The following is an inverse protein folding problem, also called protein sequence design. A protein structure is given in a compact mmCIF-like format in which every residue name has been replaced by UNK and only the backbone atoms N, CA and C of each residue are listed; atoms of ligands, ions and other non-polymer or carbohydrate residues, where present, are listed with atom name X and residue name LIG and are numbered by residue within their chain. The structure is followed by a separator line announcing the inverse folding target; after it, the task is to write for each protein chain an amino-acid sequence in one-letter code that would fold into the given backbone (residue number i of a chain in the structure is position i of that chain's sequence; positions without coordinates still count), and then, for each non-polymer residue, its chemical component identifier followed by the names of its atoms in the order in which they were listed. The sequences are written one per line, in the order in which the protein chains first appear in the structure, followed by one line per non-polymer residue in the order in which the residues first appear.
data_IF_407332781172
#
_entry.id   IF_407332781172
#
_cell.length_a   1.000
_cell.length_b   1.000
_cell.length_c   1.000
_cell.angle_alpha   90.00
_cell.angle_beta   90.00
_cell.angle_gamma   90.00
#
_symmetry.space_group_name_H-M   'P 1'
#
loop_
_entity.id
_entity.type
_entity.pdbx_description
1 polymer ?
#
# COMPACT_ATOMS: atom_id res chain seq x y z
N UNK A 1 -3.57 -22.40 0.40
CA UNK A 1 -3.10 -22.22 -0.72
C UNK A 1 -4.38 -22.58 -1.78
N UNK A 2 -5.34 -23.85 -1.94
CA UNK A 2 -6.06 -23.87 -2.05
C UNK A 2 -7.00 -23.42 -2.53
N UNK A 3 -7.98 -22.82 -1.07
CA UNK A 3 -9.09 -21.89 -0.83
C UNK A 3 -8.65 -20.85 -1.67
N UNK A 4 -7.33 -20.53 -1.72
CA UNK A 4 -7.54 -18.74 -2.17
C UNK A 4 -7.15 -19.45 -3.73
N UNK A 5 -6.74 -20.18 -4.52
CA UNK A 5 -7.14 -21.09 -5.89
C UNK A 5 -8.57 -20.92 -6.00
N UNK A 6 -9.20 -21.33 -5.50
CA UNK A 6 -11.08 -21.60 -5.82
C UNK A 6 -11.25 -20.07 -5.63
N UNK A 7 -10.71 -19.28 -4.73
CA UNK A 7 -11.44 -17.57 -5.11
C UNK A 7 -10.92 -16.97 -6.37
N UNK A 8 -9.89 -17.47 -6.40
CA UNK A 8 -9.53 -16.70 -7.89
C UNK A 8 -10.16 -17.26 -9.34
N UNK A 9 -10.27 -18.59 -9.11
CA UNK A 9 -11.18 -19.15 -10.05
C UNK A 9 -12.79 -18.61 -10.63
N UNK A 10 -12.87 -18.31 -9.05
CA UNK A 10 -14.36 -18.00 -9.01
C UNK A 10 -14.48 -15.92 -9.86
N UNK A 11 -13.59 -15.65 -9.07
CA UNK A 11 -13.29 -13.95 -10.00
C UNK A 11 -13.43 -13.79 -11.30
N UNK A 12 -13.70 -13.31 -11.88
CA UNK A 12 -13.67 -12.61 -13.49
C UNK A 12 -12.73 -11.72 -13.48
N UNK A 13 -11.42 -11.91 -12.80
CA UNK A 13 -10.64 -10.95 -12.86
C UNK A 13 -9.34 -12.13 -12.99
N UNK A 14 -8.42 -11.39 -13.76
CA UNK A 14 -7.30 -12.47 -14.83
C UNK A 14 -6.17 -11.71 -13.36
N UNK A 15 -6.00 -13.72 -13.34
CA UNK A 15 -5.31 -13.20 -11.83
C UNK A 15 -3.94 -14.89 -12.04
N UNK A 16 -3.26 -14.43 -11.56
CA UNK A 16 -1.90 -15.81 -11.49
C UNK A 16 -1.27 -15.36 -10.08
N UNK A 17 -0.90 -17.30 -9.90
CA UNK A 17 -0.41 -16.68 -8.26
C UNK A 17 0.93 -17.22 -8.65
N UNK A 18 2.14 -16.35 -7.96
CA UNK A 18 3.72 -16.62 -8.25
C UNK A 18 4.10 -17.12 -7.35
N UNK A 19 4.97 -18.13 -7.31
CA UNK A 19 5.60 -18.80 -6.61
C UNK A 19 7.06 -18.16 -6.10
N UNK A 20 7.03 -17.42 -5.27
CA UNK A 20 8.42 -16.91 -4.29
C UNK A 20 9.84 -17.93 -4.11
N UNK A 21 11.14 -17.07 -5.21
CA UNK A 21 12.28 -17.97 -4.99
C UNK A 21 12.94 -17.31 -4.22
N UNK A 22 13.33 -17.43 -2.59
CA UNK A 22 13.82 -16.35 -1.53
C UNK A 22 15.19 -16.25 -1.71
N UNK A 23 15.89 -17.56 -2.32
CA UNK A 23 16.68 -17.86 -2.90
C UNK A 23 17.84 -16.90 -4.10
N UNK A 24 16.40 -16.32 -4.65
CA UNK A 24 17.30 -15.52 -5.29
C UNK A 24 17.31 -14.20 -5.42
N UNK A 25 16.70 -13.77 -4.30
CA UNK A 25 16.58 -12.31 -3.42
C UNK A 25 17.91 -11.92 -2.84
N UNK A 26 17.98 -13.29 -1.88
CA UNK A 26 19.03 -13.26 -0.74
C UNK A 26 20.22 -12.91 -1.18
N UNK A 27 20.88 -12.80 -2.03
CA UNK A 27 22.37 -12.44 -2.14
C UNK A 27 22.79 -11.10 -2.16
N UNK A 28 21.79 -9.98 -2.03
CA UNK A 28 21.85 -8.27 -1.87
C UNK A 28 21.27 -8.11 -0.67
N UNK A 29 20.72 -8.66 0.10
CA UNK A 29 20.34 -8.26 1.72
C UNK A 29 21.08 -8.50 2.68
N UNK A 30 21.06 -7.28 3.50
CA UNK A 30 22.31 -7.52 4.49
C UNK A 30 21.36 -8.20 5.93
N UNK A 31 22.21 -8.91 6.29
CA UNK A 31 21.98 -9.73 7.42
C UNK A 31 21.77 -9.09 8.85
N UNK A 32 21.96 -8.05 8.98
CA UNK A 32 21.79 -7.21 9.85
C UNK A 32 20.49 -5.98 9.36
N UNK A 33 19.98 -5.88 9.93
CA UNK A 33 19.01 -4.46 9.69
C UNK A 33 19.43 -3.31 10.44
N UNK A 34 18.30 -2.34 10.52
CA UNK A 34 19.00 -1.03 10.88
C UNK A 34 19.02 -0.61 12.18
N UNK A 35 18.48 -1.41 12.72
CA UNK A 35 18.47 -1.87 14.07
C UNK A 35 19.54 -2.32 14.60
N UNK A 36 20.77 -2.56 14.44
CA UNK A 36 21.71 -4.04 14.75
C UNK A 36 20.92 -4.99 15.20
N UNK A 37 19.74 -5.64 14.33
CA UNK A 37 19.40 -6.70 14.60
C UNK A 37 19.72 -8.10 13.56
N UNK A 38 20.01 -9.15 13.72
CA UNK A 38 19.72 -9.97 12.82
C UNK A 38 18.36 -10.29 12.09
N UNK A 39 18.30 -10.09 10.96
CA UNK A 39 17.40 -10.38 9.73
C UNK A 39 16.76 -11.84 9.57
N UNK A 40 15.13 -11.90 10.03
CA UNK A 40 14.69 -12.97 10.41
C UNK A 40 14.53 -13.99 8.85
N UNK A 41 14.39 -15.00 8.53
CA UNK A 41 13.84 -15.85 7.38
C UNK A 41 12.44 -14.78 7.12
N UNK A 42 11.54 -14.82 7.96
CA UNK A 42 10.41 -14.34 7.68
C UNK A 42 10.43 -12.68 6.60
N UNK A 43 11.63 -11.96 7.74
CA UNK A 43 11.69 -10.99 7.62
C UNK A 43 12.39 -11.00 5.61
N UNK A 44 13.13 -11.83 5.35
CA UNK A 44 13.74 -12.06 4.10
C UNK A 44 12.56 -12.28 2.94
N UNK A 45 11.35 -12.98 3.66
CA UNK A 45 10.63 -13.65 2.67
C UNK A 45 9.65 -12.66 2.31
N UNK A 46 9.26 -11.83 3.27
CA UNK A 46 8.70 -10.67 3.50
C UNK A 46 9.13 -9.18 2.62
N UNK A 47 10.23 -9.29 2.05
CA UNK A 47 11.04 -8.14 1.28
C UNK A 47 11.49 -8.99 -0.29
N UNK A 48 11.21 -10.17 -0.07
CA UNK A 48 11.23 -11.10 -1.15
C UNK A 48 10.15 -10.56 -2.27
N UNK A 49 8.96 -10.52 -1.22
CA UNK A 49 7.82 -10.84 -1.79
C UNK A 49 7.59 -9.16 -2.41
N UNK A 50 8.00 -8.16 -1.63
CA UNK A 50 7.73 -6.60 -2.08
C UNK A 50 8.76 -6.41 -3.37
N UNK A 51 10.10 -6.63 -3.09
CA UNK A 51 10.80 -6.69 -4.48
C UNK A 51 10.18 -7.45 -5.77
N UNK A 52 9.85 -8.62 -5.71
CA UNK A 52 8.92 -9.62 -6.68
C UNK A 52 7.68 -8.66 -7.11
N UNK A 53 7.25 -8.16 -6.17
CA UNK A 53 5.85 -7.02 -6.38
C UNK A 53 5.88 -5.81 -7.39
N UNK A 54 6.79 -5.26 -6.94
CA UNK A 54 7.57 -3.92 -7.37
C UNK A 54 8.12 -4.33 -9.21
N UNK A 55 9.08 -5.61 -9.06
CA UNK A 55 9.28 -5.66 -10.16
C UNK A 55 8.35 -6.30 -11.46
N UNK A 56 7.31 -6.94 -11.08
CA UNK A 56 5.77 -7.63 -11.97
C UNK A 56 5.22 -5.80 -11.73
N UNK A 57 4.96 -5.08 -11.40
CA UNK A 57 4.65 -3.70 -11.43
C UNK A 57 5.32 -2.83 -12.37
N UNK A 58 6.53 -2.58 -12.05
CA UNK A 58 7.23 -2.30 -13.59
C UNK A 58 7.05 -2.66 -14.60
N UNK A 59 7.93 -4.04 -14.96
CA UNK A 59 7.61 -4.55 -16.01
C UNK A 59 6.15 -5.21 -16.86
N UNK A 60 5.46 -5.20 -16.02
CA UNK A 60 3.70 -6.47 -16.39
C UNK A 60 2.41 -4.81 -16.15
N UNK A 61 2.87 -3.90 -15.54
CA UNK A 61 1.45 -3.32 -15.52
C UNK A 61 1.37 -1.85 -16.67
N UNK A 62 0.42 -1.41 -17.22
CA UNK A 62 0.38 -0.88 -18.23
C UNK A 62 -0.18 0.81 -17.38
N UNK A 63 -0.81 0.96 -16.76
CA UNK A 63 -0.93 2.44 -16.04
C UNK A 63 -0.70 2.49 -14.26
N UNK A 64 -1.86 1.98 -13.99
CA UNK A 64 -2.13 1.90 -12.45
C UNK A 64 -1.46 0.60 -11.60
N UNK A 65 -1.50 1.25 -10.78
CA UNK A 65 -0.79 -0.30 -9.84
C UNK A 65 -1.55 -0.07 -8.10
N UNK A 66 -2.16 -1.04 -7.74
CA UNK A 66 -2.27 -1.14 -6.39
C UNK A 66 -1.64 -2.42 -5.64
N UNK A 67 -0.66 -1.67 -4.74
CA UNK A 67 -0.04 -3.11 -3.72
C UNK A 67 -0.97 -3.05 -2.43
N UNK A 68 -0.93 -4.09 -2.43
CA UNK A 68 -1.86 -4.63 -0.85
C UNK A 68 -1.22 -6.07 -0.04
N UNK A 69 -1.57 -5.59 0.92
CA UNK A 69 -0.92 -6.52 1.42
C UNK A 69 -2.11 -7.47 2.54
N UNK A 70 -1.90 -8.17 2.77
CA UNK A 70 -2.72 -9.81 2.85
C UNK A 70 -3.70 -9.31 4.27
N UNK A 71 -3.62 -8.23 4.95
CA UNK A 71 -4.53 -7.91 6.43
C UNK A 71 -4.88 -6.58 6.03
N UNK A 72 -5.48 -6.47 4.72
CA UNK A 72 -6.33 -5.51 5.06
C UNK A 72 -7.53 -5.97 4.24
N UNK A 73 -9.10 -5.02 5.19
CA UNK A 73 -10.22 -5.33 4.08
C UNK A 73 -10.58 -3.83 3.92
N UNK A 74 -11.22 -3.95 2.54
CA UNK A 74 -11.70 -2.73 2.09
C UNK A 74 -13.27 -2.92 1.72
N UNK A 75 -13.60 -1.40 1.78
CA UNK A 75 -15.06 -0.93 1.87
C UNK A 75 -15.33 -1.75 0.43
N UNK A 76 -16.89 -2.17 0.28
CA UNK A 76 -17.23 -1.85 -1.53
C UNK A 76 -17.08 -0.61 -1.83
N UNK A 77 -16.60 -1.04 -3.25
CA UNK A 77 -16.26 0.24 -3.96
C UNK A 77 -15.28 0.90 -3.80
N UNK A 78 -14.24 0.79 -2.76
CA UNK A 78 -13.02 1.11 -2.53
C UNK A 78 -12.16 1.51 -3.44
N UNK A 79 -12.18 0.46 -5.04
CA UNK A 79 -11.06 0.57 -6.45
C UNK A 79 -11.66 1.80 -6.79
N UNK A 80 -13.18 1.83 -7.12
CA UNK A 80 -13.73 2.51 -8.01
C UNK A 80 -13.23 4.12 -7.57
N UNK A 81 -13.73 4.69 -5.99
CA UNK A 81 -13.43 5.91 -5.20
C UNK A 81 -11.84 6.17 -5.76
N UNK A 82 -11.00 5.02 -5.41
CA UNK A 82 -9.27 5.35 -5.94
C UNK A 82 -9.44 5.69 -7.52
N UNK A 83 -9.62 5.03 -8.04
CA UNK A 83 -9.72 5.25 -9.87
C UNK A 83 -9.62 6.50 -9.96
N UNK A 84 -11.24 7.36 -9.55
CA UNK A 84 -11.79 8.10 -9.86
C UNK A 84 -11.06 9.63 -9.25
N UNK A 85 -10.79 8.81 -7.57
CA UNK A 85 -10.28 10.12 -7.29
C UNK A 85 -8.45 10.33 -7.82
N UNK A 86 -8.22 9.53 -8.43
CA UNK A 86 -6.78 9.45 -8.95
C UNK A 86 -6.80 10.64 -10.10
N UNK A 87 -7.83 9.63 -10.98
CA UNK A 87 -7.92 10.77 -12.51
C UNK A 87 -8.00 11.94 -12.21
N UNK A 88 -9.22 12.62 -10.94
CA UNK A 88 -9.75 13.80 -11.00
C UNK A 88 -8.39 14.35 -10.46
N UNK A 89 -7.83 13.85 -9.53
CA UNK A 89 -6.83 14.80 -8.47
C UNK A 89 -5.25 15.31 -9.22
N UNK A 90 -5.17 13.78 -9.95
CA UNK A 90 -4.04 13.77 -10.70
C UNK A 90 -4.34 14.90 -12.17
N UNK A 91 -5.33 14.58 -12.91
CA UNK A 91 -5.61 15.82 -13.98
C UNK A 91 -5.60 17.30 -13.10
N UNK A 92 -6.16 17.80 -12.14
CA UNK A 92 -6.42 18.91 -11.63
C UNK A 92 -4.76 19.70 -11.55
N UNK A 93 -4.09 18.64 -10.96
CA UNK A 93 -2.87 19.31 -10.07
C UNK A 93 -1.95 19.09 -11.35
N UNK A 94 -1.96 18.48 -12.66
CA UNK A 94 -1.02 18.24 -13.40
C UNK A 94 0.36 16.94 -13.18
N UNK A 95 -0.21 15.83 -12.16
CA UNK A 95 1.19 15.23 -11.31
C UNK A 95 0.44 13.71 -11.07
N UNK A 96 1.52 13.22 -11.32
CA UNK A 96 1.31 11.57 -10.66
C UNK A 96 0.66 11.70 -9.03
N UNK A 97 0.50 10.53 -8.64
CA UNK A 97 0.01 10.52 -7.29
C UNK A 97 0.35 9.22 -6.40
N UNK A 98 0.27 9.15 -5.21
CA UNK A 98 -0.14 7.73 -4.71
C UNK A 98 -1.14 8.26 -3.75
N UNK A 99 -2.23 7.23 -3.41
CA UNK A 99 -2.92 7.24 -2.61
C UNK A 99 -2.53 5.88 -1.39
N UNK A 100 -3.13 6.07 -0.60
CA UNK A 100 -2.99 5.04 0.57
C UNK A 100 -5.02 5.07 0.74
N UNK A 101 -5.11 3.62 0.49
CA UNK A 101 -6.60 3.44 0.96
C UNK A 101 -6.95 3.49 2.44
N UNK A 102 -6.38 3.97 3.48
CA UNK A 102 -6.65 3.90 4.80
C UNK A 102 -6.19 5.01 5.23
N UNK A 103 -6.97 5.36 5.88
CA UNK A 103 -7.37 7.17 7.22
C UNK A 103 -6.56 6.70 8.47
N UNK A 104 -5.19 6.80 8.95
CA UNK A 104 -4.88 6.13 10.14
C UNK A 104 -4.82 6.93 11.59
N UNK A 105 -5.28 6.12 12.29
CA UNK A 105 -5.10 7.21 13.55
C UNK A 105 -4.14 8.12 14.09
N UNK A 106 -2.96 7.62 13.41
CA UNK A 106 -1.76 8.41 13.96
C UNK A 106 -1.91 9.64 13.10
N UNK A 107 -2.23 9.77 11.94
CA UNK A 107 -2.31 10.97 11.23
C UNK A 107 -3.18 11.74 12.39
N UNK A 108 -3.68 11.69 12.85
CA UNK A 108 -4.43 12.61 14.25
C UNK A 108 -3.68 12.70 15.76
N UNK A 109 -2.44 12.40 15.26
CA UNK A 109 -2.05 12.78 16.48
C UNK A 109 -0.73 13.71 16.64
N UNK A 110 -0.31 14.40 15.10
CA UNK A 110 -0.15 15.76 15.41
C UNK A 110 -0.66 17.18 14.83
N UNK A 111 -0.44 17.85 15.50
CA UNK A 111 -1.55 19.17 14.93
C UNK A 111 -0.57 19.71 13.46
N UNK A 112 -0.82 19.48 12.37
CA UNK A 112 -0.22 19.85 11.12
C UNK A 112 -1.16 20.33 10.47
N UNK A 113 -0.59 21.47 9.41
CA UNK A 113 -1.44 22.14 8.23
C UNK A 113 -1.53 21.11 7.16
N UNK A 114 -2.75 20.45 6.88
CA UNK A 114 -3.10 19.53 5.84
C UNK A 114 -4.01 20.05 4.61
N UNK A 115 -3.24 20.16 3.10
CA UNK A 115 -4.05 20.12 2.11
C UNK A 115 -5.07 19.01 1.61
N UNK A 116 -6.29 19.88 1.32
CA UNK A 116 -7.33 18.39 1.06
C UNK A 116 -7.73 18.79 -0.07
N UNK A 117 -8.27 17.27 -0.97
CA UNK A 117 -8.47 17.57 -2.24
C UNK A 117 -9.92 16.58 -2.52
N UNK A 118 -10.79 17.19 -3.39
CA UNK A 118 -11.85 16.60 -3.30
C UNK A 118 -11.85 15.68 -4.65
N UNK A 119 -12.10 14.26 -4.01
CA UNK A 119 -11.90 13.28 -4.62
C UNK A 119 -13.25 12.54 -5.55
N UNK A 120 -13.73 11.22 -6.18
CA UNK A 120 -14.98 11.27 -6.67
C UNK A 120 -15.85 11.38 -5.90
N UNK A 121 -16.07 10.43 -4.49
CA UNK A 121 -16.82 10.47 -3.06
C UNK A 121 -16.55 10.99 -1.80
N UNK A 122 -15.60 10.76 -1.79
CA UNK A 122 -14.44 11.57 -0.53
C UNK A 122 -13.70 12.95 -0.56
N UNK A 123 -13.19 13.02 0.58
CA UNK A 123 -12.28 14.24 0.91
C UNK A 123 -10.53 13.43 0.74
N UNK A 124 -9.93 14.05 0.46
CA UNK A 124 -8.39 13.42 0.21
C UNK A 124 -7.11 14.23 0.77
N UNK A 125 -6.57 13.65 1.77
CA UNK A 125 -5.75 14.76 2.52
C UNK A 125 -4.37 14.47 2.21
N UNK A 126 -3.82 15.22 2.00
CA UNK A 126 -2.15 15.01 1.89
C UNK A 126 -1.46 14.28 3.05
N UNK A 127 -0.93 13.33 2.87
CA UNK A 127 -0.09 12.54 4.06
C UNK A 127 1.43 12.29 3.50
N UNK A 128 2.02 12.49 4.55
CA UNK A 128 3.57 12.07 4.32
C UNK A 128 4.17 11.01 5.17
N UNK A 129 3.51 10.50 5.72
CA UNK A 129 3.78 8.82 5.99
C UNK A 129 2.96 8.04 5.63
N UNK A 130 3.30 6.51 5.20
CA UNK A 130 2.14 5.32 4.89
C UNK A 130 2.14 4.30 5.17
N UNK A 131 1.50 3.05 5.45
CA UNK A 131 2.45 1.92 4.90
C UNK A 131 2.60 1.32 3.83
N UNK A 132 2.79 -0.20 3.28
CA UNK A 132 3.04 -0.80 2.43
C UNK A 132 1.49 -0.74 1.45
N UNK A 133 0.44 -0.74 2.07
CA UNK A 133 -0.37 -0.50 1.22
C UNK A 133 -0.63 0.91 0.18
N UNK A 134 -0.64 0.65 -0.69
CA UNK A 134 -0.93 2.04 -1.82
C UNK A 134 -1.04 1.71 -2.70
N UNK A 135 -1.88 3.12 -3.94
CA UNK A 135 -1.87 3.03 -5.25
C UNK A 135 -1.65 3.98 -6.24
N UNK A 136 -0.85 3.70 -7.00
CA UNK A 136 -0.29 4.68 -7.87
C UNK A 136 0.15 4.30 -9.19
N UNK A 137 0.58 5.11 -10.10
CA UNK A 137 1.08 5.19 -11.13
C UNK A 137 3.09 4.19 -11.77
N UNK A 138 2.60 3.58 -12.77
CA UNK A 138 3.69 3.20 -13.22
C UNK A 138 4.87 4.29 -13.50
N UNK A 139 4.30 5.30 -14.56
CA UNK A 139 5.64 6.14 -13.96
C UNK A 139 6.04 6.40 -12.91
N UNK A 140 5.35 7.05 -11.62
CA UNK A 140 6.01 6.87 -10.28
C UNK A 140 6.38 6.14 -9.91
N UNK A 141 6.79 4.70 -10.32
CA UNK A 141 7.39 3.44 -9.74
C UNK A 141 8.62 3.80 -11.04
N UNK A 142 8.60 3.80 -11.80
CA UNK A 142 9.21 4.43 -12.58
C UNK A 142 10.36 5.73 -12.41
N UNK A 143 10.08 6.48 -12.25
CA UNK A 143 10.49 7.45 -11.90
C UNK A 143 11.20 7.81 -10.39
N UNK A 144 10.93 6.43 -9.58
CA UNK A 144 11.60 6.56 -8.24
C UNK A 144 12.28 4.95 -7.89
N UNK A 145 12.19 4.55 -9.13
CA UNK A 145 12.40 2.86 -9.07
C UNK A 145 13.54 3.05 -7.78
N UNK A 146 14.78 3.46 -7.39
CA UNK A 146 15.50 2.92 -6.92
C UNK A 146 15.13 3.09 -4.88
N UNK A 147 14.79 4.28 -4.84
CA UNK A 147 13.55 4.22 -3.52
C UNK A 147 12.84 3.06 -3.48
N UNK A 148 12.31 2.91 -4.03
CA UNK A 148 11.41 1.81 -4.45
C UNK A 148 11.68 0.61 -3.80
N UNK A 149 12.92 0.05 -4.57
CA UNK A 149 13.71 -0.73 -4.21
C UNK A 149 14.60 -1.22 -2.96
N UNK A 150 14.92 0.02 -2.70
CA UNK A 150 15.41 0.24 -1.25
C UNK A 150 14.91 0.00 0.00
N UNK A 151 14.04 0.12 -0.14
CA UNK A 151 12.70 -0.85 0.78
C UNK A 151 12.92 -2.19 1.00
N UNK A 152 13.52 -2.70 0.05
CA UNK A 152 13.68 -4.32 0.16
C UNK A 152 15.23 -5.24 1.01
N UNK A 153 15.95 -3.51 1.33
CA UNK A 153 17.45 -3.98 1.86
C UNK A 153 17.38 -4.06 3.43
N UNK A 154 16.09 -3.32 4.48
CA UNK A 154 16.30 -3.36 5.88
C UNK A 154 17.57 -2.38 6.36
N UNK A 155 18.09 -1.79 5.38
CA UNK A 155 18.75 -0.50 5.33
C UNK A 155 18.36 1.39 6.45
N UNK A 156 16.79 0.60 6.31
CA UNK A 156 15.90 1.99 7.06
C UNK A 156 15.38 1.54 8.19
N UNK A 157 14.62 2.36 8.57
CA UNK A 157 13.40 1.97 9.81
C UNK A 157 12.67 3.20 9.86
N UNK A 158 11.57 3.21 10.15
CA UNK A 158 10.95 2.05 9.92
C UNK A 158 11.37 1.80 8.10
N UNK A 159 10.96 0.21 7.32
CA UNK A 159 11.28 0.16 6.27
C UNK A 159 10.95 0.84 5.05
N UNK A 160 9.80 0.96 5.39
CA UNK A 160 8.58 2.10 4.59
C UNK A 160 9.84 3.54 4.71
N UNK A 161 10.49 4.12 5.16
CA UNK A 161 10.88 5.65 5.31
C UNK A 161 11.17 5.17 3.40
N UNK A 162 11.74 4.76 2.86
CA UNK A 162 11.82 5.15 1.50
C UNK A 162 10.67 5.67 0.48
N UNK A 163 9.61 5.37 0.97
CA UNK A 163 8.28 5.77 0.02
C UNK A 163 8.51 7.40 0.77
N UNK A 164 8.35 7.18 2.33
CA UNK A 164 7.93 8.59 2.77
C UNK A 164 9.31 9.54 2.31
N UNK A 165 10.37 9.54 1.79
CA UNK A 165 10.98 10.48 1.20
C UNK A 165 10.93 10.47 -0.36
N UNK A 166 9.88 9.62 -0.92
CA UNK A 166 9.18 9.60 -2.05
C UNK A 166 7.60 11.26 -1.73
N UNK A 167 7.51 10.83 -0.77
CA UNK A 167 6.06 11.76 -0.35
C UNK A 167 6.24 13.26 -0.12
N UNK A 168 8.01 13.37 0.34
CA UNK A 168 8.39 14.86 0.48
C UNK A 168 7.80 15.60 -0.87
N UNK A 169 8.29 15.06 -1.80
CA UNK A 169 8.34 15.84 -3.60
C UNK A 169 7.12 14.88 -4.37
N UNK A 170 6.35 14.35 -3.94
CA UNK A 170 5.26 13.68 -4.23
C UNK A 170 4.15 13.59 -3.63
N UNK A 171 3.05 13.97 -4.11
CA UNK A 171 1.65 14.02 -3.47
C UNK A 171 1.01 12.51 -2.69
N UNK A 172 1.12 12.12 -2.11
CA UNK A 172 0.45 11.14 -0.95
C UNK A 172 -0.44 11.67 -0.23
N UNK A 173 -1.84 10.83 -0.73
CA UNK A 173 -3.16 11.47 -0.33
C UNK A 173 -3.62 10.16 0.42
N UNK A 174 -4.26 10.35 1.66
CA UNK A 174 -5.31 9.34 2.05
C UNK A 174 -6.84 10.00 2.57
N UNK A 175 -8.18 9.10 2.36
CA UNK A 175 -9.01 9.40 2.12
C UNK A 175 -9.81 9.60 3.63
N UNK A 176 -10.88 10.70 3.44
CA UNK A 176 -11.38 10.82 4.77
C UNK A 176 -13.26 10.88 4.61
N UNK A 177 -13.83 9.76 4.86
CA UNK A 177 -13.12 8.60 5.59
C UNK A 177 -12.34 7.83 4.55
N UNK A 178 -11.97 6.77 5.51
CA UNK A 178 -10.93 5.37 5.33
C UNK A 178 -11.92 4.49 4.17
N UNK A 179 -11.07 3.95 3.40
CA UNK A 179 -11.68 3.18 2.48
C UNK A 179 -11.31 1.53 2.66
N UNK A 180 -10.48 1.52 3.74
CA UNK A 180 -9.90 0.29 4.15
C UNK A 180 -9.37 0.42 5.51
N UNK A 181 -9.31 -1.19 6.01
CA UNK A 181 -9.21 -1.27 7.37
C UNK A 181 -7.39 -2.20 7.68
N UNK A 182 -6.36 -1.38 8.10
CA UNK A 182 -5.63 -2.15 8.59
C UNK A 182 -5.70 -3.30 9.68
N UNK A 183 -6.16 -4.42 9.66
CA UNK A 183 -6.42 -5.87 10.24
C UNK A 183 -5.35 -6.13 11.51
N UNK A 184 -4.07 -6.11 10.92
CA UNK A 184 -3.32 -6.24 11.97
C UNK A 184 -3.31 -5.11 13.14
N UNK A 185 -3.07 -5.72 14.77
CA UNK A 185 -3.48 -4.34 15.66
C UNK A 185 -4.42 -3.45 15.60
N UNK A 186 -5.74 -4.07 14.97
CA UNK A 186 -6.98 -2.88 14.70
C UNK A 186 -6.71 -1.54 15.94
N UNK A 187 -6.51 -2.07 17.24
CA UNK A 187 -6.79 -1.26 17.88
C UNK A 187 -5.49 -0.42 17.86
N UNK A 188 -4.58 -0.41 16.96
CA UNK A 188 -3.15 0.24 17.16
C UNK A 188 -3.79 1.77 16.71
N UNK A 189 -2.86 3.00 16.90
CA UNK A 189 -2.74 3.71 15.84
C UNK A 189 -2.40 3.97 14.23
N UNK A 190 -2.35 2.50 13.99
CA UNK A 190 -2.06 2.09 12.57
C UNK A 190 -3.17 0.91 12.50
N UNK A 191 -4.31 1.17 12.92
CA UNK A 191 -5.51 0.02 12.89
C UNK A 191 -6.65 1.00 12.59
N UNK A 192 -8.25 1.06 13.61
CA UNK A 192 -8.92 1.49 13.11
C UNK A 192 -9.20 2.49 13.35
N UNK A 193 -9.28 3.27 12.00
CA UNK A 193 -10.02 5.16 11.79
C UNK A 193 -11.25 5.17 12.57
N UNK A 194 -11.51 6.58 12.62
CA UNK A 194 -12.54 6.84 13.02
C UNK A 194 -13.74 6.62 11.94
N UNK A 195 -15.12 6.69 12.57
CA UNK A 195 -16.35 6.26 11.76
C UNK A 195 -16.26 4.96 11.28
N UNK A 196 -15.34 3.98 11.25
CA UNK A 196 -15.17 2.50 10.74
C UNK A 196 -15.87 1.25 11.65
N UNK A 197 -16.94 0.90 11.23
CA UNK A 197 -17.39 -0.55 11.51
C UNK A 197 -16.87 -1.43 11.23
N UNK A 198 -15.80 -2.10 11.85
CA UNK A 198 -15.02 -3.36 11.21
C UNK A 198 -15.54 -4.55 11.32
N UNK A 199 -16.61 -4.99 12.10
CA UNK A 199 -17.73 -5.79 12.22
C UNK A 199 -18.58 -6.29 10.94
N UNK A 200 -19.20 -5.08 10.77
CA UNK A 200 -20.08 -5.15 9.25
C UNK A 200 -18.91 -5.21 8.43
N UNK A 201 -18.28 -4.69 7.78
CA UNK A 201 -17.39 -4.46 7.15
C UNK A 201 -16.71 -5.76 6.72
N UNK A 202 -16.58 -7.08 7.87
CA UNK A 202 -16.62 -7.88 8.07
C UNK A 202 -17.26 -8.92 7.55
N UNK A 203 -18.22 -8.67 7.69
CA UNK A 203 -19.32 -9.41 7.65
C UNK A 203 -19.97 -8.80 5.95
N UNK A 204 -19.88 -8.24 5.26
CA UNK A 204 -19.59 -7.80 3.93
C UNK A 204 -19.18 -8.67 3.00
N UNK A 205 -17.64 -8.45 3.99
CA UNK A 205 -16.80 -9.43 3.20
C UNK A 205 -16.56 -10.95 3.11
N UNK A 206 -17.43 -11.18 3.70
CA UNK A 206 -16.59 -12.86 4.60
C UNK A 206 -17.28 -13.52 3.31
N UNK A 207 -18.12 -13.86 2.84
CA UNK A 207 -18.74 -14.41 1.67
C UNK A 207 -18.37 -14.27 0.63
N UNK A 208 -17.63 -13.64 -0.07
CA UNK A 208 -16.50 -13.58 -1.19
C UNK A 208 -15.24 -14.75 -0.96
#
# INVERSE_FOLDING_TARGET
LQKIKNILKKSNINNSLINLNVNEFTANIKKINAKNETVTQNQISNMCNIHKSLMIAKNQSNDLVYFVEDDYIHLLGAFNEMILSYERISSQLNKELVLCPADYPYLYTKIEPSCIFLGSNRHWRKVEETLCTFFTSKKLIEKHWDKFVSMCQFEHYPFEQPLHEIYKTEYCLSPIPSLAIHCTNINSIFGLSPNMDWEKIWEENKDY
#
